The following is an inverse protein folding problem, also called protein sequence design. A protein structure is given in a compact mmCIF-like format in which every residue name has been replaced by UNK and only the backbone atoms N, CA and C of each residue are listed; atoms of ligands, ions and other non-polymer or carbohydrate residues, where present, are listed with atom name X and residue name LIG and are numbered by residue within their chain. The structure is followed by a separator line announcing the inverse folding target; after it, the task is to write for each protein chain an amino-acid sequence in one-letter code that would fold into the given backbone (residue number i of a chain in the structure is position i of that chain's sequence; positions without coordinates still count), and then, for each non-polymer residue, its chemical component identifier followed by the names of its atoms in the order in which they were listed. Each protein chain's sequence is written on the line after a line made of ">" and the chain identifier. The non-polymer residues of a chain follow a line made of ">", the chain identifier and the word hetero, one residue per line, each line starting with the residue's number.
data_IF_376952711112
#
_entry.id   IF_376952711112
#
_cell.length_a   1.000
_cell.length_b   1.000
_cell.length_c   1.000
_cell.angle_alpha   90.00
_cell.angle_beta   90.00
_cell.angle_gamma   90.00
#
_symmetry.space_group_name_H-M   'P 1'
#
loop_
_entity.id
_entity.type
_entity.pdbx_description
1 polymer ?
#
# COMPACT_ATOMS: atom_id res chain seq x y z
N UNK A 1 12.96 9.32 15.69
CA UNK A 1 11.90 8.86 16.72
C UNK A 1 10.63 9.43 15.80
N UNK A 2 9.93 8.36 15.29
CA UNK A 2 8.40 8.89 14.82
C UNK A 2 7.66 9.04 15.70
N UNK A 3 7.13 10.47 16.05
CA UNK A 3 6.28 11.04 17.34
C UNK A 3 5.24 10.35 16.80
N UNK A 4 4.70 9.11 17.76
CA UNK A 4 3.15 8.69 17.82
C UNK A 4 2.21 9.82 17.32
N UNK A 5 2.05 11.06 17.65
CA UNK A 5 1.29 12.07 17.74
C UNK A 5 0.62 12.03 16.43
N UNK A 6 1.82 11.84 14.95
CA UNK A 6 1.82 12.33 13.63
C UNK A 6 1.16 11.03 12.67
N UNK A 7 0.73 10.03 13.77
CA UNK A 7 -0.16 8.63 13.40
C UNK A 7 -1.36 8.57 13.29
N UNK A 8 -2.09 8.47 12.31
CA UNK A 8 -3.82 7.92 12.34
C UNK A 8 -3.77 6.57 12.72
N UNK A 9 -4.47 6.51 13.84
CA UNK A 9 -4.56 4.98 14.03
C UNK A 9 -5.62 4.18 12.96
N UNK A 10 -4.81 3.12 12.41
CA UNK A 10 -5.35 2.70 10.97
C UNK A 10 -5.74 1.25 11.65
N UNK A 11 -6.94 1.16 12.03
CA UNK A 11 -7.70 -0.31 12.35
C UNK A 11 -7.35 -1.58 10.96
N UNK A 12 -6.72 -2.39 10.97
CA UNK A 12 -6.68 -3.59 9.66
C UNK A 12 -6.91 -4.48 10.58
N UNK A 13 -7.47 -5.49 9.96
CA UNK A 13 -7.72 -6.93 10.53
C UNK A 13 -6.23 -7.54 9.98
N UNK A 14 -5.33 -8.28 10.79
CA UNK A 14 -3.90 -9.14 10.76
C UNK A 14 -4.71 -10.00 9.78
N UNK A 15 -5.52 -10.68 10.09
CA UNK A 15 -5.86 -11.71 9.14
C UNK A 15 -6.52 -11.20 7.85
N UNK A 16 -6.64 -10.48 7.55
CA UNK A 16 -6.88 -9.58 5.93
C UNK A 16 -5.53 -9.67 5.10
N UNK A 17 -4.02 -10.07 5.84
CA UNK A 17 -2.76 -9.79 5.65
C UNK A 17 -2.22 -11.49 6.00
N UNK A 18 -2.46 -12.01 4.44
CA UNK A 18 -2.00 -13.68 4.72
C UNK A 18 -1.00 -13.54 4.24
N UNK A 19 -0.11 -14.18 4.45
CA UNK A 19 1.53 -14.32 3.65
C UNK A 19 1.10 -15.69 3.08
N UNK A 20 1.37 -15.88 1.38
CA UNK A 20 0.61 -17.46 1.08
C UNK A 20 1.63 -18.16 1.05
N UNK A 21 3.04 -17.77 1.43
CA UNK A 21 4.47 -18.61 1.60
C UNK A 21 5.20 -18.16 2.96
N UNK A 22 4.24 -18.16 4.20
CA UNK A 22 5.21 -18.00 5.12
C UNK A 22 6.64 -18.60 5.66
N UNK A 23 7.36 -19.26 4.97
CA UNK A 23 8.36 -20.19 4.81
C UNK A 23 9.17 -19.38 3.80
N UNK A 24 8.49 -18.71 2.95
CA UNK A 24 9.96 -17.98 1.95
C UNK A 24 10.10 -16.53 2.62
N UNK A 25 11.41 -16.12 2.14
CA UNK A 25 12.03 -14.60 2.81
C UNK A 25 10.62 -13.80 2.08
N UNK A 26 9.94 -12.86 2.51
CA UNK A 26 8.99 -12.02 2.45
C UNK A 26 9.81 -10.74 2.35
N UNK A 27 11.03 -10.78 1.18
CA UNK A 27 11.48 -9.62 1.30
C UNK A 27 10.37 -8.80 0.03
N UNK A 28 10.25 -7.54 0.32
CA UNK A 28 9.80 -6.10 -1.00
C UNK A 28 11.25 -6.42 -2.44
N UNK A 29 10.30 -6.49 -3.31
CA UNK A 29 10.89 -6.05 -4.71
C UNK A 29 10.64 -5.51 -5.53
N UNK A 30 9.66 -4.59 -5.31
CA UNK A 30 9.00 -3.46 -5.61
C UNK A 30 8.12 -2.62 -4.78
N UNK A 31 8.16 -1.54 -4.84
CA UNK A 31 7.64 -0.63 -4.51
C UNK A 31 6.44 0.46 -5.62
N UNK A 32 5.12 0.28 -5.55
CA UNK A 32 4.21 0.77 -6.57
C UNK A 32 3.66 2.22 -5.95
N UNK A 33 3.33 3.36 -6.07
CA UNK A 33 3.01 4.62 -5.69
C UNK A 33 2.17 4.75 -6.43
N UNK A 34 0.88 5.36 -6.20
CA UNK A 34 -0.32 5.72 -6.81
C UNK A 34 -0.36 7.52 -6.52
N UNK A 35 -0.49 8.26 -7.78
CA UNK A 35 -0.65 9.08 -7.79
C UNK A 35 0.87 10.11 -6.66
N UNK A 36 1.54 9.50 -7.08
CA UNK A 36 2.71 10.15 -6.27
C UNK A 36 2.70 11.36 -6.53
N UNK A 37 3.35 12.27 -5.08
CA UNK A 37 3.75 14.05 -5.83
C UNK A 37 4.90 14.11 -4.54
N UNK A 38 6.03 14.80 -4.76
CA UNK A 38 7.05 14.86 -4.03
C UNK A 38 6.52 16.64 -2.97
N UNK A 39 6.47 17.14 -2.01
CA UNK A 39 6.57 17.77 -1.10
C UNK A 39 7.68 18.13 -0.19
N UNK A 40 7.47 19.44 0.87
CA UNK A 40 8.83 19.63 1.43
C UNK A 40 8.90 18.87 2.28
N UNK A 41 8.09 17.69 3.08
CA UNK A 41 7.87 17.32 4.16
C UNK A 41 8.24 15.59 3.78
N UNK A 42 8.07 15.24 2.73
CA UNK A 42 8.52 13.82 2.24
C UNK A 42 7.56 13.37 0.96
N UNK A 43 7.20 12.27 0.06
CA UNK A 43 6.83 11.92 -0.72
C UNK A 43 5.45 11.50 -0.30
N UNK A 44 4.22 12.20 -0.47
CA UNK A 44 2.86 11.63 -0.71
C UNK A 44 2.42 10.91 -1.87
N UNK A 45 0.97 9.41 -1.52
CA UNK A 45 0.53 9.01 -2.39
C UNK A 45 -0.86 8.35 -1.97
N UNK A 46 -1.60 8.87 -2.85
CA UNK A 46 -3.10 8.08 -2.92
C UNK A 46 -3.03 6.59 -2.30
N UNK A 47 -2.41 5.81 -2.38
CA UNK A 47 -2.36 4.51 -2.36
C UNK A 47 -1.00 3.78 -2.61
N UNK A 48 -0.43 3.06 -1.72
CA UNK A 48 0.86 2.48 -2.14
C UNK A 48 0.93 0.42 -2.18
N UNK A 49 0.96 0.07 -3.42
CA UNK A 49 1.61 -1.52 -3.73
C UNK A 49 2.84 -1.78 -3.15
N UNK A 50 3.00 -2.80 -2.19
CA UNK A 50 4.12 -3.65 -1.98
C UNK A 50 3.89 -4.82 -2.91
N UNK A 51 5.02 -5.02 -4.00
CA UNK A 51 5.41 -6.46 -4.17
C UNK A 51 6.46 -7.47 -4.04
N UNK A 52 6.22 -8.55 -3.81
CA UNK A 52 7.19 -9.32 -2.66
C UNK A 52 8.07 -9.91 -3.51
N UNK A 53 9.52 -10.85 -3.22
CA UNK A 53 10.12 -11.58 -4.36
C UNK A 53 9.13 -12.71 -4.49
N UNK A 54 8.28 -13.28 -3.61
CA UNK A 54 7.44 -14.24 -4.24
C UNK A 54 6.11 -13.84 -5.01
N UNK A 55 5.75 -12.77 -5.48
CA UNK A 55 5.10 -12.36 -6.60
C UNK A 55 4.22 -11.58 -5.72
N UNK A 56 3.99 -12.40 -4.48
CA UNK A 56 2.59 -11.87 -3.53
C UNK A 56 2.38 -10.14 -3.31
N UNK A 57 1.74 -9.64 -3.75
CA UNK A 57 1.25 -8.28 -3.55
C UNK A 57 0.42 -7.99 -2.48
N UNK A 58 0.36 -7.23 -1.73
CA UNK A 58 0.06 -6.21 -0.53
C UNK A 58 -0.21 -4.73 -0.96
N UNK A 59 -1.45 -4.20 -0.70
CA UNK A 59 -1.93 -3.23 -1.63
C UNK A 59 -2.38 -2.38 -0.02
N UNK A 60 -2.07 -1.08 -0.01
CA UNK A 60 -2.44 -0.48 1.20
C UNK A 60 -3.16 0.95 0.57
N UNK A 61 -4.48 0.84 0.87
CA UNK A 61 -5.60 1.69 0.76
C UNK A 61 -6.00 2.80 1.54
N UNK A 62 -5.26 4.26 1.82
CA UNK A 62 -5.65 5.07 3.21
C UNK A 62 -7.06 5.34 2.64
N UNK A 63 -7.62 5.21 2.07
CA UNK A 63 -8.87 5.58 1.43
C UNK A 63 -9.95 5.10 3.21
N UNK A 64 -11.41 5.56 3.45
CA UNK A 64 -12.44 5.22 4.15
C UNK A 64 -12.20 4.63 5.69
N UNK A 65 -12.02 5.39 6.34
CA UNK A 65 -12.10 5.70 8.06
C UNK A 65 -11.07 4.77 8.42
N UNK A 66 -9.89 4.39 7.52
CA UNK A 66 -8.78 3.62 8.03
C UNK A 66 -7.76 3.27 7.47
N UNK A 67 -6.74 2.00 7.24
CA UNK A 67 -6.28 1.87 5.90
C UNK A 67 -7.00 0.45 6.12
N UNK A 68 -7.22 0.39 4.47
CA UNK A 68 -7.83 -0.73 4.21
C UNK A 68 -6.35 -1.66 3.41
N UNK A 69 -5.86 -3.10 4.01
CA UNK A 69 -4.92 -3.60 3.71
C UNK A 69 -5.46 -5.18 2.99
N UNK A 70 -4.84 -5.29 1.85
CA UNK A 70 -4.73 -6.35 0.92
C UNK A 70 -4.50 -7.00 -0.29
N UNK A 71 -4.67 -8.02 -1.04
CA UNK A 71 -3.97 -8.04 -2.24
C UNK A 71 -4.20 -7.38 -3.22
N UNK A 72 -4.57 -7.78 -4.49
CA UNK A 72 -4.93 -7.45 -5.47
C UNK A 72 -6.69 -7.16 -5.55
N UNK A 73 -7.51 -7.80 -4.56
CA UNK A 73 -8.87 -7.36 -4.65
C UNK A 73 -9.07 -5.53 -3.72
N UNK A 74 -7.85 -5.62 -2.94
CA UNK A 74 -8.26 -4.47 -2.26
C UNK A 74 -7.56 -3.60 -3.41
N UNK A 75 -6.73 -3.58 -4.68
CA UNK A 75 -6.32 -2.78 -5.37
C UNK A 75 -7.16 -2.64 -6.21
N UNK A 76 -8.00 -3.53 -6.76
CA UNK A 76 -9.16 -3.30 -7.97
C UNK A 76 -10.28 -2.33 -7.03
N UNK A 77 -10.51 -2.98 -5.94
CA UNK A 77 -11.91 -2.22 -5.33
C UNK A 77 -11.17 -0.14 -5.70
N UNK A 78 -10.12 -0.15 -4.64
CA UNK A 78 -9.31 1.08 -4.50
C UNK A 78 -9.39 1.72 -6.39
N UNK A 79 -8.77 1.23 -7.63
CA UNK A 79 -9.07 1.50 -8.67
C UNK A 79 -10.48 2.16 -9.05
N UNK A 80 -11.48 1.33 -8.68
CA UNK A 80 -13.09 1.16 -9.18
C UNK A 80 -13.66 2.62 -8.81
N UNK A 81 -13.32 2.91 -8.07
CA UNK A 81 -13.27 4.20 -6.54
C UNK A 81 -13.09 5.68 -7.22
N UNK A 82 -11.89 5.54 -8.30
CA UNK A 82 -11.35 6.67 -8.72
C UNK A 82 -11.98 7.56 -9.30
N UNK A 83 -12.41 8.66 -9.23
CA UNK A 83 -13.04 9.61 -10.20
C UNK A 83 -12.68 9.76 -11.25
N UNK A 84 -11.21 9.54 -11.23
CA UNK A 84 -10.29 10.34 -12.57
C UNK A 84 -9.17 9.14 -12.83
N UNK A 85 -8.36 9.37 -14.05
CA UNK A 85 -7.30 8.20 -14.28
C UNK A 85 -6.27 8.34 -12.99
N UNK A 86 -5.62 7.68 -12.72
CA UNK A 86 -4.53 7.59 -11.87
C UNK A 86 -3.21 6.98 -12.37
N UNK A 87 -2.32 7.73 -12.18
CA UNK A 87 -0.73 7.70 -12.27
C UNK A 87 -0.40 6.62 -11.40
N UNK A 88 0.57 5.72 -11.62
CA UNK A 88 1.86 5.04 -10.91
C UNK A 88 2.95 5.18 -11.28
N UNK A 89 3.93 4.95 -9.90
CA UNK A 89 5.08 5.04 -10.21
C UNK A 89 5.92 3.86 -9.96
N UNK A 90 6.90 2.97 -9.99
CA UNK A 90 7.44 1.84 -9.75
C UNK A 90 8.80 1.72 -9.40
N UNK A 91 9.41 1.54 -8.16
CA UNK A 91 10.96 1.64 -7.84
C UNK A 91 11.21 0.13 -7.94
N UNK A 92 12.35 -0.52 -7.79
CA UNK A 92 12.62 -1.82 -7.58
C UNK A 92 13.52 -1.45 -6.83
N UNK A 93 13.85 -2.59 -5.56
CA UNK A 93 14.34 -2.22 -4.40
C UNK A 93 15.86 -3.65 -5.04
#
# INVERSE_FOLDING_TARGET
>A
MVDLDDVVPAKSRISNVIFNNPLLDNKVSEIVLFNMKKNTEGLVCDALKLVLLNKQEIFFDPSFLGINVGGSEVEELWRDNQKEYYESVSTII
#
